data_IF_903406624344
#
_entry.id   IF_903406624344
#
_cell.length_a   1.000
_cell.length_b   1.000
_cell.length_c   1.000
_cell.angle_alpha   90.00
_cell.angle_beta   90.00
_cell.angle_gamma   90.00
#
_symmetry.space_group_name_H-M   'P 1'
#
loop_
_entity.id
_entity.type
_entity.pdbx_description
1 polymer ?
#
# COMPACT_ATOMS: atom_id res chain seq x y z
N UNK A 1 -47.84 41.30 27.46
CA UNK A 1 -48.31 40.66 28.37
C UNK A 1 -47.19 39.72 28.71
N UNK A 2 -46.33 39.40 29.67
CA UNK A 2 -45.22 38.71 29.95
C UNK A 2 -45.10 37.34 28.77
N UNK A 3 -43.63 37.53 28.76
CA UNK A 3 -42.71 36.54 28.27
C UNK A 3 -42.36 35.88 29.48
N UNK A 4 -42.22 34.55 29.62
CA UNK A 4 -42.32 33.40 30.01
C UNK A 4 -40.82 32.80 29.64
N UNK A 5 -40.24 33.61 30.40
CA UNK A 5 -38.59 32.73 30.26
C UNK A 5 -38.87 31.24 30.94
N UNK A 6 -38.08 30.38 29.97
CA UNK A 6 -37.72 28.79 30.69
C UNK A 6 -36.53 28.86 31.03
N UNK A 7 -36.56 28.63 32.42
CA UNK A 7 -34.79 28.73 33.15
C UNK A 7 -34.73 27.58 32.88
N UNK A 8 -33.47 27.12 32.38
CA UNK A 8 -33.04 26.18 31.84
C UNK A 8 -32.06 25.47 33.09
N UNK A 9 -31.44 24.27 33.36
CA UNK A 9 -31.12 23.44 34.55
C UNK A 9 -29.97 23.90 33.96
N UNK A 10 -28.81 24.07 35.43
CA UNK A 10 -27.94 24.52 35.80
C UNK A 10 -27.26 23.32 35.37
N UNK A 11 -25.88 23.17 34.65
CA UNK A 11 -24.94 22.35 34.59
C UNK A 11 -24.17 22.48 35.60
N UNK A 12 -23.85 21.36 36.20
CA UNK A 12 -22.55 21.60 37.30
C UNK A 12 -21.49 21.31 36.79
N UNK A 13 -20.95 22.75 37.74
CA UNK A 13 -19.44 23.18 37.14
C UNK A 13 -18.41 21.94 37.84
N UNK A 14 -17.32 21.41 36.65
CA UNK A 14 -16.99 20.62 36.76
C UNK A 14 -15.54 20.97 38.36
N UNK A 15 -15.43 20.82 38.81
CA UNK A 15 -13.94 21.15 40.16
C UNK A 15 -12.88 20.57 39.22
N UNK A 16 -12.17 21.96 39.63
CA UNK A 16 -10.61 22.14 39.16
C UNK A 16 -9.57 21.14 40.31
N UNK A 17 -9.21 20.15 39.93
CA UNK A 17 -8.21 19.70 41.03
C UNK A 17 -6.96 20.61 40.77
N UNK A 18 -6.29 20.29 41.91
CA UNK A 18 -5.58 21.32 42.33
C UNK A 18 -4.00 21.02 41.36
N UNK A 19 -4.00 21.69 40.43
CA UNK A 19 -2.55 22.08 39.62
C UNK A 19 -1.64 22.27 40.83
N UNK A 20 -0.58 21.57 41.15
CA UNK A 20 0.42 22.36 41.41
C UNK A 20 1.17 22.40 40.55
N UNK A 21 1.78 24.44 40.66
CA UNK A 21 2.10 24.69 39.22
C UNK A 21 3.69 24.32 39.03
N UNK A 22 4.65 23.91 39.60
CA UNK A 22 5.43 23.03 39.75
C UNK A 22 5.70 22.04 38.56
N UNK A 23 4.58 21.29 38.92
CA UNK A 23 3.93 20.35 37.83
C UNK A 23 4.12 20.63 36.41
N UNK A 24 3.16 21.42 36.59
CA UNK A 24 2.57 22.32 35.25
C UNK A 24 4.07 23.13 34.52
N UNK A 25 4.67 23.85 35.32
CA UNK A 25 5.98 24.38 34.86
C UNK A 25 7.22 23.10 34.20
N UNK A 26 7.49 21.95 35.21
CA UNK A 26 8.09 21.30 34.75
C UNK A 26 7.56 20.57 33.26
N UNK A 27 6.04 20.57 33.28
CA UNK A 27 5.68 19.89 32.01
C UNK A 27 6.03 20.53 30.93
N UNK A 28 5.65 21.88 31.00
CA UNK A 28 5.57 22.52 29.88
C UNK A 28 6.83 22.64 29.05
N UNK A 29 8.01 22.88 30.16
CA UNK A 29 9.59 22.71 29.55
C UNK A 29 9.63 21.22 29.20
N UNK A 30 9.32 20.38 29.35
CA UNK A 30 9.32 19.20 28.82
C UNK A 30 8.87 19.23 27.32
N UNK A 31 7.96 19.65 27.20
CA UNK A 31 6.98 19.82 25.63
C UNK A 31 7.81 20.78 24.92
N UNK A 32 8.04 22.21 25.28
CA UNK A 32 8.87 23.01 24.78
C UNK A 32 10.09 22.06 23.71
N UNK A 33 10.72 21.53 24.72
CA UNK A 33 11.84 20.90 24.04
C UNK A 33 11.56 19.56 23.29
N UNK A 34 10.23 18.74 23.30
CA UNK A 34 9.99 18.26 21.76
C UNK A 34 9.47 19.01 20.79
N UNK A 35 9.22 19.99 20.73
CA UNK A 35 8.73 20.97 19.59
C UNK A 35 9.76 21.13 19.12
N UNK A 36 11.37 21.52 19.74
CA UNK A 36 12.44 22.01 19.31
C UNK A 36 13.12 20.83 18.45
N UNK A 37 13.02 20.06 18.60
CA UNK A 37 14.48 18.45 18.26
C UNK A 37 12.84 17.86 16.61
N UNK A 38 13.04 18.83 15.72
CA UNK A 38 12.52 18.28 14.71
C UNK A 38 11.08 16.90 14.32
N UNK A 39 10.19 16.77 13.85
CA UNK A 39 9.23 16.40 13.99
C UNK A 39 9.10 14.62 13.97
N UNK A 40 9.98 14.13 14.07
CA UNK A 40 10.44 12.84 13.81
C UNK A 40 11.05 11.83 14.76
N UNK A 41 11.83 12.57 15.54
CA UNK A 41 12.72 12.27 16.81
C UNK A 41 12.57 12.28 18.18
N UNK A 42 11.74 13.88 17.92
CA UNK A 42 11.11 14.35 19.23
C UNK A 42 9.66 13.42 20.29
N UNK A 43 9.26 12.56 19.27
CA UNK A 43 8.31 11.66 20.08
C UNK A 43 9.17 10.63 20.93
N UNK A 44 10.01 10.22 20.85
CA UNK A 44 10.59 9.05 21.46
C UNK A 44 11.46 9.88 22.72
N UNK A 45 12.00 10.75 22.75
CA UNK A 45 12.95 12.01 23.86
C UNK A 45 12.32 11.24 25.38
N UNK A 46 13.67 10.43 25.86
CA UNK A 46 13.55 9.89 27.44
C UNK A 46 14.18 10.93 28.05
N UNK A 47 13.73 11.61 28.98
CA UNK A 47 14.00 12.16 29.97
C UNK A 47 15.05 11.47 31.59
N UNK A 48 16.23 11.85 31.34
CA UNK A 48 16.87 11.26 32.89
C UNK A 48 16.61 11.95 34.06
N UNK A 49 16.29 11.01 34.91
CA UNK A 49 16.85 12.08 36.21
C UNK A 49 17.66 12.49 36.86
N UNK A 50 18.98 12.36 36.53
CA UNK A 50 20.19 13.64 36.15
C UNK A 50 19.52 14.66 35.45
N UNK A 51 19.29 14.53 34.04
CA UNK A 51 18.87 15.68 32.97
C UNK A 51 17.96 16.42 33.79
N UNK A 52 16.47 15.83 34.31
CA UNK A 52 15.66 16.95 34.93
C UNK A 52 16.16 17.35 36.63
N UNK A 53 16.83 16.58 37.31
CA UNK A 53 17.67 17.35 38.43
C UNK A 53 18.67 18.27 38.56
N UNK A 54 19.85 18.40 37.45
CA UNK A 54 20.52 19.26 36.89
C UNK A 54 20.14 20.05 36.13
N UNK A 55 18.76 20.66 35.39
CA UNK A 55 18.18 21.29 34.76
C UNK A 55 17.35 22.14 35.61
N UNK A 56 16.80 21.28 36.43
CA UNK A 56 15.18 22.06 37.07
C UNK A 56 16.12 22.41 38.48
N UNK A 57 16.71 22.02 38.86
CA UNK A 57 17.72 22.81 40.42
C UNK A 57 18.96 23.07 40.47
N UNK A 58 19.80 23.05 39.52
CA UNK A 58 21.52 22.93 39.29
C UNK A 58 22.36 23.86 39.23
N UNK A 59 21.58 25.60 39.83
CA UNK A 59 22.20 26.40 40.08
C UNK A 59 22.26 26.88 41.60
N UNK A 60 21.89 26.06 42.37
CA UNK A 60 21.51 26.30 43.84
C UNK A 60 22.01 25.34 44.84
N UNK A 61 23.73 26.10 44.99
CA UNK A 61 25.06 25.21 46.10
C UNK A 61 24.64 23.93 46.75
N UNK A 62 24.50 22.94 46.64
CA UNK A 62 25.48 21.94 47.88
C UNK A 62 24.97 20.92 49.17
N UNK A 63 23.46 21.45 49.49
CA UNK A 63 23.31 20.99 50.69
C UNK A 63 21.87 20.83 50.69
N UNK A 64 20.89 21.07 49.48
CA UNK A 64 19.52 20.77 49.33
C UNK A 64 19.02 19.34 48.68
N UNK A 65 20.46 19.25 48.04
CA UNK A 65 19.83 18.21 46.55
C UNK A 65 19.37 17.17 47.27
N UNK A 66 18.79 15.92 48.50
CA UNK A 66 18.28 15.51 48.64
C UNK A 66 16.68 15.70 48.97
N UNK A 67 16.40 17.29 49.24
CA UNK A 67 15.16 17.84 49.48
C UNK A 67 14.23 18.14 47.68
N UNK A 68 15.20 18.83 46.58
CA UNK A 68 15.22 18.71 45.49
C UNK A 68 14.63 17.72 44.97
N UNK A 69 15.38 16.96 44.76
CA UNK A 69 15.36 14.86 44.74
C UNK A 69 13.84 14.69 45.03
N UNK A 70 13.38 14.92 46.04
CA UNK A 70 12.07 14.39 46.77
C UNK A 70 11.17 15.13 46.12
N UNK A 71 11.36 16.41 45.88
CA UNK A 71 10.63 17.68 45.60
C UNK A 71 9.75 16.94 43.96
N UNK A 72 11.51 16.70 43.32
CA UNK A 72 11.37 16.29 41.94
C UNK A 72 10.45 15.37 41.51
N UNK A 73 11.06 14.30 42.14
CA UNK A 73 10.39 12.71 42.47
C UNK A 73 8.81 12.34 42.81
N UNK A 74 8.49 13.49 43.58
CA UNK A 74 7.02 13.67 44.04
C UNK A 74 6.31 14.18 42.60
N UNK A 75 6.96 15.08 42.48
CA UNK A 75 5.81 16.19 41.20
C UNK A 75 5.95 14.83 40.01
N UNK A 76 6.80 13.95 40.23
CA UNK A 76 7.34 13.02 38.45
C UNK A 76 6.03 12.55 38.83
N UNK A 77 6.02 11.98 40.42
CA UNK A 77 4.96 11.06 40.42
C UNK A 77 3.45 11.50 40.70
N UNK A 78 3.26 12.44 40.72
CA UNK A 78 2.10 13.21 40.32
C UNK A 78 1.67 13.47 39.13
N UNK A 79 2.53 13.73 38.54
CA UNK A 79 2.67 13.23 36.67
C UNK A 79 2.43 12.30 36.10
N UNK A 80 3.12 10.98 36.90
CA UNK A 80 2.63 9.90 36.34
C UNK A 80 1.35 9.12 37.24
N UNK A 81 0.71 10.09 37.96
CA UNK A 81 -0.67 9.71 38.34
C UNK A 81 -1.31 10.36 37.37
N UNK A 82 -1.07 11.98 37.19
CA UNK A 82 -2.06 12.40 36.44
C UNK A 82 -1.98 12.47 34.98
N UNK A 83 -1.44 11.35 34.75
CA UNK A 83 -0.96 10.65 32.85
C UNK A 83 -0.94 11.01 32.40
N UNK A 84 0.39 12.08 32.17
CA UNK A 84 1.10 12.96 31.45
C UNK A 84 2.73 12.44 31.40
N UNK A 85 3.04 11.29 32.35
CA UNK A 85 4.47 10.74 32.36
C UNK A 85 4.50 9.31 31.97
N UNK A 86 5.03 9.07 31.11
CA UNK A 86 5.36 7.09 30.83
C UNK A 86 6.58 6.91 31.37
N UNK A 87 6.68 5.68 32.13
CA UNK A 87 7.89 5.60 32.92
C UNK A 87 8.23 4.25 31.96
N UNK A 88 9.54 4.69 31.12
CA UNK A 88 9.94 3.85 30.07
C UNK A 88 11.20 3.37 30.78
N UNK A 89 11.66 1.98 30.17
CA UNK A 89 13.17 1.34 30.50
C UNK A 89 13.91 1.56 29.45
N UNK A 90 14.93 1.92 29.46
CA UNK A 90 15.93 1.71 28.34
C UNK A 90 17.08 1.13 28.79
N UNK A 91 18.29 0.85 27.95
CA UNK A 91 19.40 -0.02 27.94
C UNK A 91 20.16 0.90 29.21
N UNK A 92 20.46 2.33 29.28
CA UNK A 92 20.96 2.81 29.89
C UNK A 92 20.07 3.01 31.10
N UNK A 93 18.72 2.96 31.59
CA UNK A 93 18.27 3.01 33.25
C UNK A 93 17.01 3.41 32.64
N UNK A 94 16.21 3.38 34.09
CA UNK A 94 14.83 4.31 34.11
C UNK A 94 14.65 5.83 33.31
N UNK A 95 13.76 6.17 32.68
CA UNK A 95 13.40 7.65 32.24
C UNK A 95 11.93 7.60 32.19
N UNK A 96 11.75 8.76 31.88
CA UNK A 96 10.10 9.29 31.93
C UNK A 96 9.80 9.53 30.11
N UNK A 97 8.86 9.01 29.65
CA UNK A 97 8.51 9.66 28.59
C UNK A 97 7.43 10.84 28.55
N UNK A 98 7.32 11.47 27.80
CA UNK A 98 5.62 12.82 28.06
C UNK A 98 4.81 12.05 27.11
N UNK A 99 3.77 12.26 27.27
CA UNK A 99 2.77 12.01 26.55
C UNK A 99 2.14 13.68 26.71
N UNK A 100 1.36 13.39 25.63
CA UNK A 100 0.24 14.68 25.07
C UNK A 100 -0.69 14.89 26.15
N UNK A 101 -1.34 16.31 25.97
CA UNK A 101 -2.51 16.54 26.91
C UNK A 101 -3.66 15.62 26.87
N UNK A 102 -3.91 15.96 25.27
CA UNK A 102 -5.10 14.86 25.02
C UNK A 102 -4.82 13.70 25.07
N UNK A 103 -3.92 12.96 24.81
CA UNK A 103 -3.64 11.22 24.99
C UNK A 103 -3.87 11.33 26.66
N UNK A 104 -3.11 12.06 27.56
CA UNK A 104 -3.44 11.82 29.07
C UNK A 104 -4.81 11.75 29.36
N UNK A 105 -5.75 12.83 28.72
CA UNK A 105 -7.07 12.76 28.67
C UNK A 105 -7.88 11.52 28.18
N UNK A 106 -7.03 10.87 27.60
CA UNK A 106 -7.88 9.59 26.54
C UNK A 106 -7.38 8.96 27.62
N UNK A 107 -6.44 8.62 28.06
CA UNK A 107 -5.96 7.87 29.12
C UNK A 107 -6.77 7.87 30.48
N UNK A 108 -7.00 9.31 30.99
CA UNK A 108 -7.94 9.73 32.21
C UNK A 108 -9.60 9.07 32.00
N UNK A 109 -9.96 8.50 30.57
CA UNK A 109 -11.49 8.61 30.19
C UNK A 109 -11.50 7.02 30.34
N UNK A 110 -10.10 6.24 29.91
CA UNK A 110 -10.11 4.66 29.56
C UNK A 110 -10.26 4.39 31.06
N UNK A 111 -8.81 4.93 32.04
CA UNK A 111 -8.94 4.15 33.83
C UNK A 111 -10.23 5.00 34.12
N UNK A 112 -11.28 5.32 34.23
CA UNK A 112 -12.51 5.60 34.51
C UNK A 112 -13.13 4.60 34.11
N UNK A 113 -12.88 3.56 32.94
CA UNK A 113 -13.42 2.40 32.61
C UNK A 113 -13.42 1.14 33.36
N UNK A 114 -12.11 1.12 33.32
CA UNK A 114 -11.46 -0.33 34.13
C UNK A 114 -9.64 0.09 34.10
N UNK A 115 -9.20 -0.57 35.04
CA UNK A 115 -7.31 -0.89 34.80
C UNK A 115 -7.44 -1.94 33.80
N UNK A 116 -7.93 -2.75 33.47
CA UNK A 116 -8.02 -3.80 32.29
C UNK A 116 -7.67 -2.87 31.05
N UNK A 117 -8.91 -1.63 30.85
CA UNK A 117 -8.66 -1.19 30.00
C UNK A 117 -7.45 -0.27 29.16
N UNK A 118 -7.01 -0.07 30.53
CA UNK A 118 -5.36 0.73 30.46
C UNK A 118 -4.44 0.13 30.18
N UNK A 119 -4.32 -0.99 30.64
CA UNK A 119 -3.12 -2.44 30.06
C UNK A 119 -3.39 -2.35 28.47
N UNK A 120 -5.01 -2.56 28.40
CA UNK A 120 -4.98 -3.43 26.77
C UNK A 120 -4.45 -2.02 26.24
N UNK A 121 -4.72 -0.67 26.31
CA UNK A 121 -4.51 0.37 25.49
C UNK A 121 -3.12 0.66 25.54
N UNK A 122 -2.25 0.44 26.69
CA UNK A 122 -1.18 0.53 26.45
C UNK A 122 -0.05 -0.30 25.85
N UNK A 123 -0.40 -1.60 26.24
CA UNK A 123 0.00 -2.61 24.60
C UNK A 123 -0.05 -2.05 23.48
N UNK A 124 -1.21 -1.30 22.99
CA UNK A 124 -1.48 -1.16 22.00
C UNK A 124 -0.57 0.60 21.21
N UNK A 125 -0.23 1.41 22.62
CA UNK A 125 0.68 1.94 22.41
C UNK A 125 2.11 2.01 21.96
N UNK A 126 2.44 0.68 23.02
CA UNK A 126 3.93 -0.05 22.94
C UNK A 126 4.42 -0.26 21.47
N UNK A 127 2.94 -0.51 20.84
CA UNK A 127 2.98 -1.02 19.58
C UNK A 127 3.50 -0.22 18.29
N UNK A 128 3.22 0.75 18.31
CA UNK A 128 3.68 2.24 18.08
C UNK A 128 3.07 1.99 16.51
N UNK A 129 3.88 2.29 15.06
CA UNK A 129 3.43 1.91 13.76
C UNK A 129 3.11 0.73 13.50
N UNK A 130 3.54 -0.23 13.98
CA UNK A 130 3.32 -1.60 13.39
C UNK A 130 2.22 -1.82 14.23
N UNK A 131 1.74 -1.64 15.24
CA UNK A 131 0.47 -2.31 15.84
C UNK A 131 0.52 -3.62 16.06
N UNK A 132 -0.64 -4.16 17.16
CA UNK A 132 0.03 -5.38 17.74
C UNK A 132 -1.64 -6.29 17.30
N UNK A 133 -0.85 -7.33 17.61
CA UNK A 133 -1.53 -8.46 16.88
C UNK A 133 -2.46 -9.04 18.21
N UNK A 134 -4.04 -9.46 17.61
CA UNK A 134 -4.68 -9.87 18.95
C UNK A 134 -4.18 -10.98 19.48
N UNK A 135 -3.59 -11.87 19.22
CA UNK A 135 -3.17 -13.00 19.97
C UNK A 135 -1.82 -12.49 20.98
N UNK A 136 -1.27 -11.62 20.58
CA UNK A 136 -0.45 -10.81 21.73
C UNK A 136 -0.83 -10.15 22.37
N UNK A 137 -2.06 -9.40 22.21
CA UNK A 137 -2.96 -8.47 23.28
C UNK A 137 -3.14 -9.66 24.34
N UNK A 138 -3.91 -10.99 23.96
CA UNK A 138 -4.05 -11.88 24.74
C UNK A 138 -3.32 -12.10 26.24
N UNK A 139 -1.90 -12.26 24.90
CA UNK A 139 -0.56 -13.16 25.84
C UNK A 139 -0.04 -12.26 26.84
N UNK A 140 -0.09 -11.08 26.24
CA UNK A 140 0.88 -9.98 27.36
C UNK A 140 -0.37 -9.39 28.26
N UNK A 141 -1.57 -9.38 27.89
CA UNK A 141 -2.31 -8.75 29.11
C UNK A 141 -3.13 -9.97 30.75
N UNK A 142 -2.42 -10.79 30.25
CA UNK A 142 -2.93 -12.13 31.26
C UNK A 142 -4.12 -12.12 31.68
N UNK A 143 -5.08 -11.50 31.02
CA UNK A 143 -6.50 -11.51 31.11
C UNK A 143 -7.38 -12.43 30.09
N UNK A 144 -8.15 -12.64 30.55
CA UNK A 144 -9.33 -13.67 29.87
C UNK A 144 -9.72 -13.55 28.71
N UNK A 145 -9.52 -14.49 27.87
CA UNK A 145 -10.20 -13.71 26.53
C UNK A 145 -11.40 -13.21 25.95
N UNK A 146 -12.61 -13.46 26.80
CA UNK A 146 -14.18 -13.05 26.74
C UNK A 146 -13.81 -11.59 27.03
N UNK A 147 -13.00 -11.13 28.23
CA UNK A 147 -12.53 -9.65 28.34
C UNK A 147 -11.80 -9.16 27.57
N UNK A 148 -10.74 -9.46 27.09
CA UNK A 148 -10.05 -8.95 26.59
C UNK A 148 -10.75 -8.36 24.71
N UNK A 149 -11.76 -9.30 24.50
CA UNK A 149 -12.59 -8.60 23.49
C UNK A 149 -13.55 -7.78 23.40
N UNK A 150 -14.23 -8.11 24.55
CA UNK A 150 -15.33 -7.23 24.91
C UNK A 150 -14.95 -6.10 25.21
N UNK A 151 -13.34 -5.78 25.87
CA UNK A 151 -12.59 -4.56 26.09
C UNK A 151 -12.21 -3.87 24.67
N UNK A 152 -11.93 -4.75 24.08
CA UNK A 152 -11.66 -3.77 22.45
C UNK A 152 -12.77 -3.50 21.59
N UNK A 153 -13.89 -4.45 21.72
CA UNK A 153 -15.30 -4.21 20.93
C UNK A 153 -15.76 -2.67 21.92
N UNK A 154 -15.30 -2.21 22.86
CA UNK A 154 -15.73 -0.95 23.56
C UNK A 154 -14.56 -0.08 23.45
N UNK A 155 -13.40 -0.51 22.82
CA UNK A 155 -12.30 0.59 22.71
C UNK A 155 -12.40 1.12 21.05
N UNK A 156 -12.94 -0.05 20.42
CA UNK A 156 -13.61 0.24 18.81
C UNK A 156 -14.24 1.25 18.50
N UNK A 157 -13.60 1.98 17.83
CA UNK A 157 -14.76 3.31 16.91
C UNK A 157 -13.72 4.17 17.68
N UNK A 158 -13.38 4.56 18.70
CA UNK A 158 -12.96 5.83 19.43
C UNK A 158 -11.27 5.71 19.49
N UNK A 159 -10.94 4.73 19.92
CA UNK A 159 -9.34 5.00 20.26
C UNK A 159 -8.45 4.09 19.15
N UNK A 160 -9.00 3.08 18.84
CA UNK A 160 -8.29 1.86 17.98
C UNK A 160 -9.29 1.42 16.76
N UNK A 161 -8.39 1.27 15.85
CA UNK A 161 -8.46 1.14 14.22
C UNK A 161 -8.21 -0.80 14.09
N UNK A 162 -9.01 -1.41 13.62
CA UNK A 162 -8.79 -3.05 12.87
C UNK A 162 -7.83 -2.86 11.31
N UNK A 163 -6.61 -3.42 11.41
CA UNK A 163 -6.38 -3.65 10.49
C UNK A 163 -5.62 -5.00 10.25
N UNK A 164 -6.07 -5.52 8.93
CA UNK A 164 -5.63 -6.63 8.26
C UNK A 164 -4.18 -6.45 7.88
N UNK A 165 -3.07 -7.84 8.22
CA UNK A 165 -1.65 -7.55 8.14
C UNK A 165 -1.96 -8.39 6.72
N UNK A 166 -1.00 -7.89 5.57
CA UNK A 166 -0.75 -8.10 4.14
C UNK A 166 0.28 -9.49 4.12
N UNK A 167 1.54 -9.45 5.44
CA UNK A 167 1.54 -10.41 5.18
C UNK A 167 1.38 -11.90 5.37
N UNK A 168 0.75 -11.72 6.72
CA UNK A 168 -0.30 -12.69 7.34
C UNK A 168 -2.11 -12.07 7.38
N UNK A 169 -3.04 -12.87 6.08
CA UNK A 169 -4.03 -12.69 6.01
C UNK A 169 -5.17 -12.98 6.93
N UNK A 170 -4.30 -14.00 7.60
CA UNK A 170 -5.43 -14.47 9.41
C UNK A 170 -5.13 -13.63 10.03
N UNK A 171 -4.17 -12.81 10.21
CA UNK A 171 -3.72 -12.12 11.69
C UNK A 171 -4.19 -10.48 11.56
N UNK A 172 -5.34 -10.50 12.87
CA UNK A 172 -5.80 -9.02 12.64
C UNK A 172 -5.18 -8.66 13.83
N UNK A 173 -4.56 -7.28 13.49
CA UNK A 173 -3.85 -6.39 14.11
C UNK A 173 -4.10 -5.02 14.56
N UNK A 174 -4.18 -4.47 15.66
CA UNK A 174 -4.62 -3.30 16.17
C UNK A 174 -3.87 -2.27 16.60
N UNK A 175 -4.21 -0.97 15.95
CA UNK A 175 -3.69 0.03 16.20
C UNK A 175 -4.42 1.50 16.70
N UNK A 176 -3.74 2.44 17.14
CA UNK A 176 -4.50 3.37 17.31
C UNK A 176 -4.86 4.63 16.30
N UNK A 177 -5.87 5.03 16.50
CA UNK A 177 -7.14 6.04 15.42
C UNK A 177 -5.67 7.09 14.72
N UNK A 178 -5.35 7.39 15.82
CA UNK A 178 -4.33 8.95 15.26
C UNK A 178 -2.68 8.66 14.73
N UNK A 179 -2.55 7.51 15.11
CA UNK A 179 -1.29 7.04 14.71
C UNK A 179 -1.03 5.91 13.10
N UNK A 180 -0.27 6.72 12.35
CA UNK A 180 -0.16 5.62 10.67
C UNK A 180 0.44 4.91 10.84
N UNK A 181 -0.54 3.77 10.09
CA UNK A 181 0.14 2.35 10.23
C UNK A 181 1.61 2.14 9.32
N UNK A 182 2.70 1.55 10.03
CA UNK A 182 3.68 1.14 8.66
C UNK A 182 3.31 0.94 7.22
N UNK A 183 4.19 1.07 6.37
CA UNK A 183 3.95 0.50 4.87
C UNK A 183 4.12 -1.00 4.84
N UNK A 184 4.52 -1.45 6.02
CA UNK A 184 5.30 -2.94 5.89
C UNK A 184 3.89 -3.48 6.41
N UNK A 185 3.28 -3.30 7.43
CA UNK A 185 2.37 -4.01 7.77
C UNK A 185 0.97 -3.47 6.92
N UNK A 186 0.43 -2.37 6.20
CA UNK A 186 -0.40 -2.00 5.53
C UNK A 186 -0.52 -2.36 3.65
N UNK A 187 1.05 -2.48 3.50
CA UNK A 187 0.91 -3.14 2.03
C UNK A 187 0.88 -1.73 1.01
N UNK A 188 1.45 -0.71 1.36
CA UNK A 188 0.96 0.64 0.92
C UNK A 188 0.17 1.30 0.06
N UNK A 189 -0.32 2.14 -0.67
CA UNK A 189 -1.39 2.22 -1.69
C UNK A 189 -1.97 1.35 -2.63
N UNK A 190 -1.45 0.14 -2.58
CA UNK A 190 -2.39 -0.57 -3.40
C UNK A 190 -3.24 -1.59 -2.60
N UNK A 191 -3.08 -1.48 -1.36
CA UNK A 191 -3.79 -2.96 -1.16
C UNK A 191 -4.90 -2.14 0.10
N UNK A 192 -6.12 -2.45 -0.41
CA UNK A 192 -7.54 -1.99 0.46
C UNK A 192 -7.66 -3.13 1.41
N UNK A 193 -7.62 -3.07 2.65
CA UNK A 193 -8.24 -3.77 3.69
C UNK A 193 -7.49 -5.33 4.14
N UNK A 194 -6.20 -5.32 3.38
CA UNK A 194 -5.31 -6.43 3.74
C UNK A 194 -5.39 -7.43 2.17
N UNK A 195 -6.19 -6.82 1.53
CA UNK A 195 -5.95 -7.68 -0.17
C UNK A 195 -5.52 -6.57 -0.98
N UNK A 196 -4.76 -6.86 -2.11
CA UNK A 196 -3.76 -6.33 -3.22
C UNK A 196 -5.52 -5.42 -3.70
N UNK A 197 -5.77 -4.86 -4.25
CA UNK A 197 -6.51 -4.07 -5.44
C UNK A 197 -5.90 -4.23 -6.16
N UNK A 198 -6.44 -5.23 -6.99
CA UNK A 198 -6.22 -5.93 -8.68
C UNK A 198 -6.40 -5.22 -9.37
N UNK A 199 -8.39 -4.38 -9.21
CA UNK A 199 -8.75 -4.02 -10.30
C UNK A 199 -8.20 -2.68 -10.14
N UNK A 200 -7.85 -1.96 -8.75
CA UNK A 200 -7.24 -0.68 -9.55
C UNK A 200 -6.05 -0.72 -10.08
N UNK A 201 -5.10 -1.13 -9.84
CA UNK A 201 -3.65 -1.62 -10.31
C UNK A 201 -3.49 -1.61 -11.72
N UNK A 202 -4.46 -2.72 -12.16
CA UNK A 202 -5.13 -3.15 -13.66
C UNK A 202 -5.56 -1.94 -14.42
N UNK A 203 -6.58 -0.95 -13.58
CA UNK A 203 -6.99 0.39 -14.15
C UNK A 203 -5.85 1.55 -14.23
N UNK A 204 -5.10 1.58 -13.07
CA UNK A 204 -3.82 2.53 -13.45
C UNK A 204 -3.38 1.76 -14.59
N UNK A 205 -2.83 0.83 -14.45
CA UNK A 205 -2.05 -0.21 -15.46
C UNK A 205 -2.34 0.17 -16.99
N UNK A 206 -3.75 -0.19 -17.39
CA UNK A 206 -4.80 0.21 -17.97
C UNK A 206 -4.60 1.97 -19.17
N UNK A 207 -4.90 3.29 -18.20
CA UNK A 207 -4.43 4.58 -18.12
C UNK A 207 -3.17 4.79 -18.19
N UNK A 208 -2.01 4.02 -17.96
CA UNK A 208 -1.26 4.55 -17.95
C UNK A 208 -0.57 4.09 -19.53
N UNK A 209 -0.72 2.99 -19.68
CA UNK A 209 -0.67 2.66 -21.24
C UNK A 209 -1.21 3.10 -22.45
N UNK A 210 -2.77 3.66 -22.34
CA UNK A 210 -3.29 4.05 -22.96
C UNK A 210 -2.37 5.70 -23.27
N UNK A 211 -2.02 6.62 -22.04
CA UNK A 211 -1.14 7.52 -22.00
C UNK A 211 -0.19 7.27 -22.88
N UNK A 212 0.63 6.46 -22.73
CA UNK A 212 2.01 5.99 -23.49
C UNK A 212 1.66 5.97 -24.87
N UNK A 213 0.50 4.55 -25.22
CA UNK A 213 0.51 4.47 -26.62
C UNK A 213 -0.33 5.39 -27.32
N UNK A 214 -0.77 6.70 -27.03
CA UNK A 214 -0.94 7.97 -27.52
C UNK A 214 0.25 8.56 -28.34
N UNK A 215 1.57 8.64 -27.67
CA UNK A 215 2.82 9.03 -27.76
C UNK A 215 3.91 8.37 -28.13
N UNK A 216 4.18 7.04 -28.25
CA UNK A 216 4.58 5.83 -28.30
C UNK A 216 4.55 5.30 -30.18
N UNK A 217 3.37 5.35 -30.80
CA UNK A 217 3.18 5.31 -32.41
C UNK A 217 2.45 6.22 -33.03
N UNK A 218 2.57 6.41 -34.20
CA UNK A 218 2.22 7.32 -35.06
C UNK A 218 1.60 6.47 -35.95
N UNK A 219 0.53 6.85 -36.73
CA UNK A 219 -0.78 6.55 -37.42
C UNK A 219 -0.10 6.45 -39.14
N UNK A 220 0.33 5.61 -39.60
CA UNK A 220 0.53 5.64 -41.11
C UNK A 220 -0.45 6.18 -41.43
N UNK A 221 -0.31 6.87 -42.89
CA UNK A 221 -1.31 7.38 -43.85
C UNK A 221 -0.95 6.12 -45.01
N UNK A 222 0.00 5.30 -45.32
CA UNK A 222 0.06 4.47 -46.12
C UNK A 222 -1.14 3.36 -45.72
N UNK A 223 -2.47 3.05 -46.63
CA UNK A 223 -3.07 1.99 -46.15
C UNK A 223 -2.39 0.82 -46.46
N UNK A 224 -2.33 -0.43 -45.49
CA UNK A 224 -1.88 -1.90 -44.90
C UNK A 224 -1.97 -2.25 -46.46
N UNK A 225 -1.54 -1.73 -47.66
CA UNK A 225 -2.07 -2.61 -49.29
C UNK A 225 -0.93 -3.67 -49.26
N UNK A 226 -0.46 -4.36 -48.25
CA UNK A 226 0.25 -5.85 -47.81
C UNK A 226 -0.99 -6.82 -48.10
N UNK A 227 -1.49 -6.71 -49.41
CA UNK A 227 -1.80 -7.98 -49.82
C UNK A 227 -1.01 -9.13 -49.54
N UNK A 228 -1.51 -10.05 -49.11
CA UNK A 228 -0.53 -11.30 -48.64
C UNK A 228 0.33 -12.05 -50.12
N UNK A 229 1.33 -11.38 -50.55
CA UNK A 229 2.21 -12.09 -51.58
C UNK A 229 1.85 -13.09 -51.38
N UNK A 230 1.08 -13.96 -52.72
CA UNK A 230 0.38 -14.54 -52.84
C UNK A 230 1.23 -16.06 -52.60
N UNK A 231 0.13 -16.83 -52.18
CA UNK A 231 0.27 -18.06 -50.98
C UNK A 231 1.23 -18.47 -52.43
N UNK A 232 2.25 -18.83 -52.04
CA UNK A 232 3.18 -20.14 -52.78
C UNK A 232 2.43 -21.43 -52.95
N UNK A 233 2.49 -21.34 -54.02
CA UNK A 233 1.84 -22.93 -54.41
C UNK A 233 2.54 -23.68 -53.89
N UNK A 234 1.88 -24.59 -53.19
CA UNK A 234 2.27 -25.89 -53.00
C UNK A 234 1.80 -26.37 -53.89
N UNK A 235 2.47 -27.29 -54.61
CA UNK A 235 2.24 -27.91 -55.81
C UNK A 235 1.53 -29.39 -55.21
N UNK A 236 0.27 -28.74 -55.34
CA UNK A 236 -0.97 -30.07 -55.32
C UNK A 236 -0.68 -31.10 -56.25
N UNK A 237 -0.45 -32.24 -56.62
CA UNK A 237 -0.14 -32.84 -58.17
C UNK A 237 -1.88 -33.23 -58.75
N UNK A 238 -2.49 -31.98 -58.21
CA UNK A 238 -4.26 -32.38 -59.02
C UNK A 238 -4.59 -30.54 -59.51
N UNK A 239 -4.94 -30.37 -60.66
CA UNK A 239 -5.57 -29.52 -61.07
C UNK A 239 -7.01 -29.27 -60.26
N UNK A 240 -6.87 -27.81 -59.38
CA UNK A 240 -8.01 -27.30 -59.05
C UNK A 240 -9.40 -26.86 -59.66
N UNK A 241 -10.21 -27.36 -59.55
CA UNK A 241 -11.44 -27.38 -60.66
C UNK A 241 -11.57 -25.81 -60.58
N UNK A 242 -12.34 -25.55 -62.11
CA UNK A 242 -12.53 -24.58 -62.61
C UNK A 242 -14.12 -23.85 -61.96
N UNK A 243 -13.90 -23.61 -60.90
CA UNK A 243 -15.47 -22.44 -60.18
C UNK A 243 -14.97 -21.58 -60.45
N UNK A 244 -16.17 -20.39 -60.62
CA UNK A 244 -15.80 -19.20 -60.90
C UNK A 244 -15.53 -18.53 -59.55
N UNK A 245 -14.33 -17.38 -59.43
CA UNK A 245 -14.52 -16.83 -58.06
C UNK A 245 -15.88 -16.00 -58.10
N UNK A 246 -16.43 -16.64 -57.23
CA UNK A 246 -17.37 -15.44 -56.26
C UNK A 246 -16.61 -14.60 -55.71
N UNK A 247 -16.49 -13.63 -55.94
CA UNK A 247 -15.85 -12.36 -55.01
C UNK A 247 -16.85 -12.56 -53.67
N UNK A 248 -16.30 -13.20 -52.75
CA UNK A 248 -17.18 -13.52 -51.75
C UNK A 248 -16.69 -11.72 -50.86
N UNK A 249 -18.17 -10.97 -50.45
CA UNK A 249 -18.09 -9.82 -50.36
C UNK A 249 -17.38 -10.32 -48.94
N UNK A 250 -16.37 -10.70 -48.04
CA UNK A 250 -16.32 -10.96 -46.52
C UNK A 250 -16.33 -9.46 -45.77
N UNK A 251 -17.68 -9.47 -45.01
CA UNK A 251 -18.12 -9.07 -44.20
C UNK A 251 -16.64 -8.49 -43.06
N UNK A 252 -16.74 -7.00 -43.26
CA UNK A 252 -15.31 -6.57 -42.47
C UNK A 252 -15.26 -7.08 -41.08
N UNK A 253 -15.37 -8.15 -40.54
CA UNK A 253 -15.15 -8.12 -39.42
C UNK A 253 -14.22 -7.94 -38.43
N UNK A 254 -15.33 -7.58 -37.44
CA UNK A 254 -13.68 -7.17 -36.46
C UNK A 254 -12.56 -6.83 -36.17
N UNK A 255 -12.18 -8.28 -36.54
CA UNK A 255 -11.07 -8.69 -36.05
C UNK A 255 -10.18 -8.05 -37.44
N UNK A 256 -10.47 -8.43 -38.31
CA UNK A 256 -10.11 -7.40 -39.71
C UNK A 256 -9.45 -6.28 -39.76
N UNK A 257 -10.58 -5.04 -38.92
CA UNK A 257 -10.41 -4.17 -38.53
C UNK A 257 -9.45 -3.78 -37.34
N UNK A 258 -9.60 -4.91 -36.41
CA UNK A 258 -8.73 -4.27 -35.89
C UNK A 258 -6.89 -4.88 -35.94
N UNK A 259 -6.75 -5.39 -36.90
CA UNK A 259 -5.43 -6.22 -37.99
C UNK A 259 -5.22 -4.68 -38.31
N UNK A 260 -5.71 -3.97 -39.01
CA UNK A 260 -5.64 -2.66 -39.86
C UNK A 260 -5.45 -1.71 -39.06
N UNK A 261 -5.98 -1.85 -38.03
CA UNK A 261 -5.32 -0.48 -37.04
C UNK A 261 -4.24 -0.84 -36.51
N UNK A 262 -3.69 -1.78 -36.56
CA UNK A 262 -3.02 -2.31 -35.38
C UNK A 262 -1.76 -2.15 -36.54
N UNK A 263 -1.68 -2.54 -38.27
CA UNK A 263 -1.07 -2.28 -38.93
C UNK A 263 -0.61 -1.29 -39.44
N UNK A 264 -1.59 -0.05 -38.80
CA UNK A 264 -1.32 0.98 -39.13
C UNK A 264 -0.44 2.24 -38.35
N UNK A 265 -0.41 1.33 -36.85
CA UNK A 265 0.25 2.25 -35.72
C UNK A 265 1.64 1.69 -35.72
N UNK A 266 2.61 2.54 -36.33
CA UNK A 266 4.09 2.52 -36.14
C UNK A 266 4.69 2.95 -35.08
N UNK A 267 5.64 2.40 -34.69
CA UNK A 267 6.58 3.13 -33.49
C UNK A 267 7.36 4.34 -34.31
N UNK A 268 7.18 5.19 -33.00
CA UNK A 268 7.78 6.54 -33.27
C UNK A 268 9.50 6.35 -34.00
N UNK A 269 9.97 6.97 -35.06
CA UNK A 269 11.24 6.81 -35.03
C UNK A 269 12.23 7.10 -34.24
N UNK A 270 13.38 6.47 -34.44
CA UNK A 270 14.28 6.32 -33.63
C UNK A 270 15.40 7.93 -33.23
N UNK A 271 15.15 8.98 -33.89
CA UNK A 271 15.58 10.27 -33.25
C UNK A 271 14.24 10.94 -32.21
N UNK A 272 13.27 10.08 -31.87
CA UNK A 272 12.25 10.67 -31.86
C UNK A 272 12.57 10.80 -29.33
N UNK A 273 13.01 11.94 -29.01
CA UNK A 273 13.19 12.17 -27.59
C UNK A 273 11.69 12.53 -26.69
N UNK A 274 10.65 12.33 -27.66
CA UNK A 274 9.25 13.27 -26.58
C UNK A 274 8.50 12.05 -26.05
N UNK A 275 9.45 10.83 -25.43
CA UNK A 275 8.84 9.77 -24.55
C UNK A 275 9.09 10.33 -22.97
N UNK A 276 7.53 10.07 -22.63
CA UNK A 276 7.21 11.06 -21.10
C UNK A 276 8.11 10.39 -20.11
N UNK A 277 8.57 11.28 -19.14
CA UNK A 277 8.71 10.48 -17.46
C UNK A 277 8.36 10.41 -17.13
N UNK A 278 8.94 9.54 -16.26
CA UNK A 278 7.58 9.10 -14.47
C UNK A 278 7.27 10.35 -14.04
N UNK A 279 7.50 11.35 -14.18
CA UNK A 279 7.44 12.78 -13.35
C UNK A 279 5.91 13.40 -14.44
N UNK A 280 6.58 13.19 -15.56
CA UNK A 280 4.57 13.24 -16.80
C UNK A 280 3.86 12.46 -16.61
N UNK A 281 4.55 10.89 -16.57
CA UNK A 281 2.61 10.41 -15.84
C UNK A 281 2.20 10.27 -14.65
N UNK A 282 3.31 10.96 -13.80
CA UNK A 282 2.57 10.91 -12.11
C UNK A 282 2.02 12.18 -12.34
N UNK A 283 2.05 13.49 -12.78
CA UNK A 283 1.20 14.65 -13.84
C UNK A 283 -0.02 13.98 -13.95
N UNK A 284 0.01 13.38 -14.81
CA UNK A 284 -1.23 12.58 -15.96
C UNK A 284 -2.41 11.81 -15.24
N UNK A 285 -1.85 11.39 -14.19
CA UNK A 285 -2.62 10.29 -13.65
C UNK A 285 -3.41 10.95 -12.39
N UNK A 286 -2.64 12.41 -11.89
CA UNK A 286 -3.25 13.59 -10.86
C UNK A 286 -4.54 13.86 -11.67
N UNK A 287 -4.41 14.46 -13.10
CA UNK A 287 -4.98 15.03 -13.91
C UNK A 287 -6.57 14.60 -14.34
N UNK A 288 -6.22 13.36 -14.84
CA UNK A 288 -7.35 12.28 -14.63
C UNK A 288 -8.10 12.03 -13.43
N UNK A 289 -7.85 12.52 -12.21
CA UNK A 289 -8.15 12.37 -11.00
C UNK A 289 -9.14 11.20 -10.71
N UNK A 290 -8.26 10.04 -11.02
CA UNK A 290 -8.70 8.39 -10.55
C UNK A 290 -8.54 7.80 -9.28
N UNK A 291 -7.74 8.66 -8.74
CA UNK A 291 -7.67 8.47 -7.62
C UNK A 291 -8.25 9.35 -6.42
N UNK A 292 -9.47 8.64 -5.63
CA UNK A 292 -10.31 10.00 -5.15
C UNK A 292 -10.30 9.69 -3.53
N UNK A 293 -9.16 8.58 -3.20
CA UNK A 293 -8.86 8.38 -1.52
C UNK A 293 -7.40 7.68 -1.51
N UNK A 294 -7.03 7.44 -2.77
CA UNK A 294 -5.40 7.34 -2.31
C UNK A 294 -4.32 8.18 -3.40
N UNK A 295 -3.50 8.84 -2.28
CA UNK A 295 -2.18 9.46 -3.17
C UNK A 295 -0.97 9.18 -3.59
N UNK A 296 -0.90 8.80 -5.10
CA UNK A 296 -0.08 8.01 -5.49
C UNK A 296 1.26 8.94 -5.49
N UNK A 297 2.49 8.45 -5.01
CA UNK A 297 3.67 8.86 -5.04
C UNK A 297 4.48 7.99 -6.23
N UNK A 298 5.17 9.09 -6.37
CA UNK A 298 6.73 9.01 -8.11
C UNK A 298 7.18 7.73 -7.77
N UNK A 299 7.17 7.26 -6.60
CA UNK A 299 7.78 5.88 -6.60
C UNK A 299 6.92 4.56 -6.36
N UNK A 300 5.74 4.62 -5.97
CA UNK A 300 4.36 3.69 -6.54
C UNK A 300 4.02 3.99 -8.19
N UNK A 301 4.09 4.48 -8.81
CA UNK A 301 3.88 4.85 -10.15
C UNK A 301 5.11 4.00 -11.04
N UNK A 302 6.01 4.23 -10.42
CA UNK A 302 7.75 3.53 -10.87
C UNK A 302 7.39 1.93 -10.59
N UNK A 303 7.18 1.66 -9.45
CA UNK A 303 6.89 -0.10 -9.39
C UNK A 303 5.75 -0.01 -10.42
N UNK A 304 5.02 0.50 -10.50
CA UNK A 304 3.79 -0.08 -11.65
C UNK A 304 4.61 -0.27 -13.17
N UNK A 305 4.94 0.82 -13.06
CA UNK A 305 5.95 0.85 -14.50
C UNK A 305 6.97 -0.33 -14.25
N UNK A 306 7.58 -0.74 -13.31
CA UNK A 306 8.47 -1.86 -13.60
C UNK A 306 7.88 -3.01 -14.22
N UNK A 307 6.60 -3.27 -13.05
CA UNK A 307 5.57 -4.38 -13.83
C UNK A 307 5.26 -4.51 -15.19
N UNK A 308 5.12 -3.40 -15.53
CA UNK A 308 4.54 -3.27 -17.25
C UNK A 308 5.53 -3.77 -18.22
N UNK A 309 6.92 -3.22 -17.54
CA UNK A 309 8.14 -3.62 -18.36
C UNK A 309 8.12 -5.23 -17.86
N UNK A 310 8.41 -5.70 -17.34
CA UNK A 310 8.22 -7.09 -16.92
C UNK A 310 6.89 -8.12 -17.63
N UNK A 311 5.85 -7.45 -18.07
CA UNK A 311 4.73 -7.94 -18.87
C UNK A 311 5.58 -7.85 -20.40
N UNK A 312 6.47 -6.65 -20.61
CA UNK A 312 6.53 -6.89 -21.82
C UNK A 312 5.70 -5.28 -22.76
N UNK A 313 4.76 -4.85 -21.78
CA UNK A 313 4.12 -3.85 -22.46
C UNK A 313 4.25 -2.44 -22.50
N UNK A 314 5.60 -2.23 -21.49
CA UNK A 314 6.15 -0.90 -22.11
C UNK A 314 7.48 -1.33 -21.70
N UNK A 315 8.31 -0.06 -22.47
CA UNK A 315 9.93 -0.22 -22.74
C UNK A 315 10.73 0.98 -22.41
N UNK A 316 11.39 0.82 -21.71
CA UNK A 316 11.98 1.93 -21.10
C UNK A 316 13.06 2.42 -22.38
N UNK A 317 13.40 3.68 -22.30
CA UNK A 317 14.13 4.19 -23.52
C UNK A 317 15.10 5.32 -22.82
N UNK A 318 16.49 5.24 -23.67
CA UNK A 318 17.07 6.63 -22.85
C UNK A 318 16.99 7.47 -24.12
N UNK A 319 16.40 8.68 -23.85
CA UNK A 319 16.45 9.18 -24.38
C UNK A 319 17.52 10.91 -24.34
N UNK A 320 18.95 10.24 -24.39
CA UNK A 320 19.65 11.23 -24.44
C UNK A 320 20.09 11.38 -22.61
N UNK A 321 19.75 12.31 -22.05
CA UNK A 321 20.08 12.37 -20.57
C UNK A 321 18.60 12.30 -19.75
N UNK A 322 17.65 12.07 -20.35
CA UNK A 322 16.37 11.39 -20.01
C UNK A 322 15.88 9.94 -20.32
N UNK A 323 15.47 9.21 -19.31
CA UNK A 323 14.78 8.15 -18.97
C UNK A 323 13.03 8.59 -19.61
N UNK A 324 12.66 7.68 -20.27
CA UNK A 324 11.36 7.88 -21.03
C UNK A 324 10.92 6.68 -20.77
N UNK A 325 9.37 6.37 -21.15
CA UNK A 325 8.95 4.92 -21.30
C UNK A 325 8.30 5.19 -22.37
N UNK A 326 8.30 4.00 -23.29
CA UNK A 326 7.00 4.00 -24.25
C UNK A 326 6.40 2.21 -24.17
N UNK A 327 5.44 2.38 -25.11
CA UNK A 327 4.88 1.78 -25.14
C UNK A 327 5.19 0.18 -26.30
N UNK A 328 4.87 -0.75 -25.95
CA UNK A 328 5.54 -1.64 -27.00
C UNK A 328 4.80 -2.15 -28.18
N UNK A 329 5.05 -2.66 -29.57
CA UNK A 329 3.91 -3.48 -30.30
C UNK A 329 3.26 -3.88 -29.77
N UNK A 330 3.61 -5.15 -29.00
CA UNK A 330 2.65 -6.39 -28.22
C UNK A 330 1.83 -5.76 -27.23
N UNK A 331 2.22 -4.64 -26.33
CA UNK A 331 0.43 -3.68 -26.14
C UNK A 331 -0.31 -3.05 -26.57
N UNK A 332 0.00 -3.42 -28.05
CA UNK A 332 -1.38 -2.87 -29.16
C UNK A 332 -2.51 -3.87 -29.07
N UNK A 333 -1.70 -5.46 -28.73
CA UNK A 333 -2.50 -6.56 -29.47
C UNK A 333 -3.36 -7.10 -27.84
N UNK A 334 -3.43 -6.03 -26.90
CA UNK A 334 -3.95 -6.71 -25.56
C UNK A 334 -5.02 -6.71 -25.38
N UNK A 335 -5.98 -6.78 -26.54
CA UNK A 335 -7.80 -6.99 -26.51
C UNK A 335 -7.63 -8.67 -26.59
N UNK A 336 -6.45 -8.95 -27.69
CA UNK A 336 -6.37 -10.65 -27.93
C UNK A 336 -4.60 -11.30 -27.73
N UNK A 337 -4.55 -11.33 -26.08
CA UNK A 337 -3.97 -12.55 -25.93
C UNK A 337 -4.75 -13.54 -26.69
N UNK A 338 -4.50 -13.66 -27.84
CA UNK A 338 -4.35 -14.65 -28.59
C UNK A 338 -3.03 -15.04 -28.71
N UNK A 339 -2.71 -15.65 -27.31
CA UNK A 339 -1.94 -16.63 -27.88
C UNK A 339 -1.74 -16.99 -29.34
N UNK A 340 -0.74 -16.34 -29.73
CA UNK A 340 -0.06 -17.02 -31.14
C UNK A 340 0.45 -18.22 -30.72
N UNK A 341 0.20 -18.58 -30.33
CA UNK A 341 0.78 -20.01 -29.51
C UNK A 341 1.39 -20.72 -30.67
N UNK A 342 3.01 -20.38 -30.62
CA UNK A 342 3.65 -21.23 -31.63
C UNK A 342 3.10 -22.47 -32.11
N UNK A 343 2.70 -22.96 -33.32
CA UNK A 343 2.29 -24.04 -33.47
C UNK A 343 2.75 -25.39 -32.82
N UNK A 344 3.94 -25.27 -32.05
CA UNK A 344 4.41 -26.09 -31.10
C UNK A 344 3.44 -26.47 -29.65
N UNK A 345 2.94 -25.05 -29.13
CA UNK A 345 1.96 -25.11 -28.21
C UNK A 345 0.59 -25.19 -28.63
N UNK A 346 0.73 -25.30 -29.72
CA UNK A 346 -1.51 -25.88 -30.54
C UNK A 346 -1.12 -27.43 -30.45
N UNK A 347 -0.25 -27.80 -30.72
CA UNK A 347 0.26 -29.44 -30.72
C UNK A 347 -0.11 -30.12 -29.56
N UNK A 348 -0.48 -31.13 -28.88
CA UNK A 348 -0.39 -32.05 -27.87
C UNK A 348 1.29 -32.10 -27.67
N UNK A 349 2.28 -32.38 -28.34
CA UNK A 349 3.47 -32.79 -28.07
C UNK A 349 4.01 -31.16 -27.60
N UNK A 350 3.92 -30.38 -27.89
CA UNK A 350 4.82 -29.36 -27.32
C UNK A 350 4.48 -28.74 -25.61
N UNK A 351 3.77 -29.36 -24.80
CA UNK A 351 2.83 -29.43 -23.76
C UNK A 351 3.27 -31.22 -23.07
N UNK A 352 3.71 -31.92 -23.72
CA UNK A 352 3.39 -33.62 -23.62
C UNK A 352 4.57 -33.87 -22.07
N UNK A 353 3.78 -33.98 -20.89
CA UNK A 353 5.14 -34.26 -19.88
C UNK A 353 5.76 -35.29 -19.75
N UNK A 354 5.59 -36.22 -21.00
CA UNK A 354 6.39 -37.39 -21.60
C UNK A 354 6.74 -37.17 -22.76
N UNK A 355 7.53 -36.50 -23.38
CA UNK A 355 8.19 -36.13 -24.44
C UNK A 355 9.06 -36.77 -24.95
N UNK A 356 9.86 -36.59 -23.41
CA UNK A 356 11.51 -37.18 -23.87
C UNK A 356 11.62 -38.57 -23.29
N UNK A 357 10.24 -39.63 -23.50
CA UNK A 357 10.11 -41.20 -23.45
C UNK A 357 9.48 -41.18 -24.94
N UNK A 358 9.21 -40.30 -25.45
CA UNK A 358 8.22 -41.06 -26.70
C UNK A 358 8.73 -41.58 -28.05
N UNK A 359 9.12 -42.42 -27.66
CA UNK A 359 9.27 -43.56 -29.17
C UNK A 359 8.75 -44.28 -30.17
N UNK A 360 9.42 -44.71 -31.24
CA UNK A 360 8.64 -45.33 -32.10
C UNK A 360 8.89 -46.77 -31.51
N UNK A 361 7.77 -47.33 -31.45
CA UNK A 361 7.87 -48.93 -30.97
C UNK A 361 8.07 -48.94 -29.75
N UNK A 362 8.65 -48.04 -28.64
CA UNK A 362 8.68 -47.70 -27.29
C UNK A 362 7.32 -48.16 -26.41
N UNK A 363 7.09 -47.77 -24.75
CA UNK A 363 6.11 -48.44 -24.15
C UNK A 363 5.39 -46.91 -24.51
N UNK A 364 6.20 -45.87 -24.66
CA UNK A 364 5.19 -44.61 -25.00
C UNK A 364 5.24 -44.64 -26.47
N UNK A 365 4.60 -44.52 -27.20
CA UNK A 365 4.84 -44.34 -29.06
C UNK A 365 3.42 -42.75 -29.23
N UNK A 366 4.10 -42.11 -30.49
CA UNK A 366 2.69 -41.87 -30.88
C UNK A 366 1.71 -42.43 -31.52
N UNK A 367 1.73 -43.27 -32.16
CA UNK A 367 0.87 -44.09 -32.22
C UNK A 367 -0.11 -45.22 -31.39
N UNK A 368 0.35 -45.18 -29.74
CA UNK A 368 -0.95 -45.27 -29.08
C UNK A 368 -0.90 -44.05 -28.38
N UNK A 369 -1.05 -42.97 -28.68
CA UNK A 369 -0.70 -41.90 -27.68
C UNK A 369 -2.14 -40.89 -27.72
N UNK A 370 -2.03 -41.27 -26.34
CA UNK A 370 -4.37 -40.66 -25.63
C UNK A 370 -4.23 -39.24 -26.02
N UNK A 371 -3.13 -38.11 -26.05
CA UNK A 371 -2.85 -36.88 -26.10
C UNK A 371 -2.82 -36.26 -27.97
N UNK A 372 -3.02 -37.10 -28.41
CA UNK A 372 -2.87 -36.57 -29.90
C UNK A 372 -4.15 -37.30 -30.09
N UNK A 373 -4.68 -38.07 -29.82
CA UNK A 373 -5.96 -38.75 -29.99
C UNK A 373 -7.30 -38.01 -29.63
N UNK A 374 -7.31 -37.42 -28.34
CA UNK A 374 -8.36 -36.79 -27.65
C UNK A 374 -8.07 -35.23 -28.35
N UNK A 375 -6.76 -35.14 -28.92
CA UNK A 375 -6.74 -33.17 -29.68
C UNK A 375 -7.75 -33.29 -31.42
N UNK A 376 -6.82 -35.10 -31.65
CA UNK A 376 -8.12 -35.24 -33.20
C UNK A 376 -9.05 -35.45 -33.07
N UNK A 377 -9.96 -35.50 -32.05
CA UNK A 377 -11.47 -35.59 -31.93
C UNK A 377 -11.89 -34.29 -31.88
#
# INVERSE_FOLDING_TARGET
MASSSQTAPKVPKAAKEPTNPQAEDLYRYCVDKIDADDDSIGKEMIFRQDELLNRFFGDEHSDSDGEHLNKLLATIQYLIDDRRFKVVQDIDGMGWRIRSTAEAETYRKIARIGKEYEIVYQLIDEAGNEGIWQRNIKNRSQIHDVLVNKIIEKLKNKYIKRLNSVEHKTHVIWIKIATKASERVIGGAWHSDGDLDTAFVEGICSVILNFLKERSFYPSKEKARRSPKKTIKRSVPYPPPKGKTHDIDIEDSEKAQRIRKYESLLSMPANFDGYPSVERITQYVYQLGVTKDTVLEKKEIKQVLDIMILDGDVEQVVSGTKIGYKATRKALRKEERIDVASVYNEAPCGRCPVFDVCEEGGPVAPSSCQYLQEWLE
#
